data_IF_085217378441
#
_entry.id   IF_085217378441
#
_cell.length_a   1.000
_cell.length_b   1.000
_cell.length_c   1.000
_cell.angle_alpha   90.00
_cell.angle_beta   90.00
_cell.angle_gamma   90.00
#
_symmetry.space_group_name_H-M   'P 1'
#
loop_
_entity.id
_entity.type
_entity.pdbx_description
1 polymer ?
#
# COMPACT_ATOMS: atom_id res chain seq x y z
N UNK A 1 -19.46 5.41 28.19
CA UNK A 1 -18.75 7.22 27.49
C UNK A 1 -18.22 7.77 28.26
N UNK A 2 -18.35 7.80 29.42
CA UNK A 2 -17.38 8.34 30.57
C UNK A 2 -16.17 7.91 31.31
N UNK A 3 -15.38 8.53 30.22
CA UNK A 3 -14.01 8.09 30.43
C UNK A 3 -12.93 8.09 28.58
N UNK A 4 -14.06 8.56 27.73
CA UNK A 4 -13.38 8.79 26.56
C UNK A 4 -13.53 9.88 26.34
N UNK A 5 -12.53 10.65 25.97
CA UNK A 5 -12.41 12.01 25.70
C UNK A 5 -12.50 12.07 24.65
N UNK A 6 -12.78 13.73 24.63
CA UNK A 6 -13.67 14.71 23.52
C UNK A 6 -12.66 14.73 22.63
N UNK A 7 -12.45 14.29 21.82
CA UNK A 7 -11.31 14.16 20.28
C UNK A 7 -12.33 14.99 19.38
N UNK A 8 -11.71 16.30 18.95
CA UNK A 8 -11.49 17.15 17.76
C UNK A 8 -11.12 16.92 16.60
N UNK A 9 -12.41 15.93 15.64
CA UNK A 9 -12.08 15.80 14.15
C UNK A 9 -10.90 15.75 13.71
N UNK A 10 -11.20 17.67 14.08
CA UNK A 10 -9.94 18.31 12.70
C UNK A 10 -8.85 18.29 13.87
N UNK A 11 -8.25 18.12 15.09
CA UNK A 11 -7.08 18.29 15.46
C UNK A 11 -6.46 16.82 15.23
N UNK A 12 -6.71 15.50 14.94
CA UNK A 12 -6.57 14.44 14.95
C UNK A 12 -5.57 14.32 13.84
N UNK A 13 -4.07 13.97 14.19
CA UNK A 13 -2.87 13.71 12.67
C UNK A 13 -3.22 12.92 12.00
N UNK A 14 -4.00 13.38 10.39
CA UNK A 14 -3.55 12.42 9.44
C UNK A 14 -3.05 12.81 8.25
N UNK A 15 -3.05 11.72 7.61
CA UNK A 15 -1.76 12.00 6.83
C UNK A 15 -2.42 12.00 5.24
N UNK A 16 -2.21 13.37 4.68
CA UNK A 16 -2.98 13.60 3.27
C UNK A 16 -2.43 12.99 2.33
N UNK A 17 -3.57 12.38 0.79
CA UNK A 17 -3.02 11.68 0.07
C UNK A 17 -2.17 12.84 -1.12
N UNK A 18 -2.36 13.76 -0.93
CA UNK A 18 -1.85 14.75 -1.88
C UNK A 18 -3.17 14.69 -3.17
N UNK A 19 -3.91 14.70 -2.75
CA UNK A 19 -5.37 14.74 -4.08
C UNK A 19 -6.32 15.49 -3.46
N UNK A 20 -6.55 16.73 -3.20
CA UNK A 20 -7.20 17.73 -3.26
C UNK A 20 -8.64 17.07 -2.84
N UNK A 21 -9.27 17.02 -4.24
CA UNK A 21 -10.83 15.90 -4.16
C UNK A 21 -10.76 14.73 -2.74
N UNK A 22 -9.57 14.24 -2.70
CA UNK A 22 -10.22 12.26 -2.29
C UNK A 22 -9.72 13.29 -0.53
N UNK A 23 -8.63 14.25 -0.55
CA UNK A 23 -8.58 14.67 0.89
C UNK A 23 -9.73 15.58 1.53
N UNK A 24 -10.64 16.15 0.58
CA UNK A 24 -12.02 16.80 1.13
C UNK A 24 -12.66 15.86 1.33
N UNK A 25 -13.13 14.92 0.80
CA UNK A 25 -13.79 13.60 0.86
C UNK A 25 -13.51 13.02 2.60
N UNK A 26 -11.93 12.55 2.69
CA UNK A 26 -11.86 11.42 3.88
C UNK A 26 -11.10 12.48 4.86
N UNK A 27 -10.74 13.41 5.04
CA UNK A 27 -10.30 14.25 5.74
C UNK A 27 -8.46 13.89 5.70
N UNK A 28 -8.01 12.61 5.05
CA UNK A 28 -6.85 12.18 5.21
C UNK A 28 -6.94 10.40 5.92
N UNK A 29 -5.78 9.90 5.86
CA UNK A 29 -5.55 8.49 6.47
C UNK A 29 -5.07 9.03 7.83
N UNK A 30 -6.06 8.36 8.79
CA UNK A 30 -6.00 8.61 10.29
C UNK A 30 -5.09 7.10 10.67
N UNK A 31 -4.16 7.42 11.76
CA UNK A 31 -3.79 6.29 12.92
C UNK A 31 -4.80 5.51 12.95
N UNK A 32 -4.56 3.96 13.40
CA UNK A 32 -5.40 3.44 13.86
C UNK A 32 -6.27 2.92 12.95
N UNK A 33 -6.27 3.10 11.73
CA UNK A 33 -7.08 2.74 10.40
C UNK A 33 -6.61 1.55 9.34
N UNK A 34 -7.27 1.07 8.67
CA UNK A 34 -7.04 0.49 7.55
C UNK A 34 -7.38 0.67 6.28
N UNK A 35 -6.91 0.73 4.89
CA UNK A 35 -7.54 1.52 3.71
C UNK A 35 -7.31 0.03 3.04
N UNK A 36 -8.72 -0.35 2.32
CA UNK A 36 -8.32 -1.37 1.91
C UNK A 36 -9.01 -0.67 -0.32
N UNK A 37 -8.05 -1.33 -1.03
CA UNK A 37 -7.44 -0.79 -2.16
C UNK A 37 -8.48 -1.52 -3.07
N UNK A 38 -9.04 -1.73 -3.94
CA UNK A 38 -9.34 -2.42 -5.08
C UNK A 38 -9.21 -2.14 -6.68
N UNK A 39 -9.85 -3.25 -7.34
CA UNK A 39 -9.78 -2.34 -8.71
C UNK A 39 -9.06 -3.06 -9.71
N UNK A 40 -9.20 -3.46 -10.65
CA UNK A 40 -9.01 -3.98 -12.04
C UNK A 40 -7.68 -4.46 -12.01
N UNK A 41 -6.87 -5.72 -12.28
CA UNK A 41 -5.53 -5.54 -12.54
C UNK A 41 -5.32 -4.71 -14.00
N UNK A 42 -3.94 -3.86 -13.81
CA UNK A 42 -3.49 -2.60 -14.66
C UNK A 42 -4.21 -1.38 -14.33
N UNK A 43 -5.13 -1.75 -13.21
CA UNK A 43 -5.94 -0.24 -13.17
C UNK A 43 -4.95 1.09 -12.46
N UNK A 44 -3.83 0.89 -11.91
CA UNK A 44 -3.11 2.16 -11.22
C UNK A 44 -2.84 1.33 -10.15
N UNK A 45 -3.37 0.78 -8.95
CA UNK A 45 -3.47 0.83 -7.68
C UNK A 45 -1.93 0.85 -7.24
N UNK A 46 -1.11 0.35 -7.44
CA UNK A 46 -0.20 -0.05 -6.91
C UNK A 46 0.75 1.70 -6.93
N UNK A 47 0.28 1.81 -8.64
CA UNK A 47 0.90 3.29 -8.69
C UNK A 47 0.02 4.88 -8.03
N UNK A 48 -0.94 4.05 -7.64
CA UNK A 48 -1.49 5.74 -6.86
C UNK A 48 -1.14 5.25 -5.20
N UNK A 49 -1.06 3.89 -4.68
CA UNK A 49 -0.25 3.62 -3.44
C UNK A 49 1.02 3.65 -3.54
N UNK A 50 2.02 3.79 -4.31
CA UNK A 50 3.47 3.83 -4.35
C UNK A 50 3.36 5.57 -4.56
N UNK A 51 2.75 6.24 -4.70
CA UNK A 51 2.64 8.07 -4.96
C UNK A 51 1.91 8.47 -3.53
N UNK A 52 1.08 7.73 -2.74
CA UNK A 52 0.74 7.58 -1.39
C UNK A 52 1.94 7.90 -0.18
N UNK A 53 2.48 6.60 -0.77
CA UNK A 53 3.70 6.21 0.22
C UNK A 53 4.95 7.38 0.05
N UNK A 54 5.05 7.63 -1.34
CA UNK A 54 6.26 9.33 -1.34
C UNK A 54 5.43 10.57 -0.84
N UNK A 55 4.37 10.59 -0.98
CA UNK A 55 3.32 11.99 -0.30
C UNK A 55 3.14 11.86 1.33
N UNK A 56 3.19 10.53 1.81
CA UNK A 56 3.41 10.55 3.42
C UNK A 56 4.90 10.54 3.47
N UNK A 57 6.24 10.61 2.98
CA UNK A 57 7.52 10.45 3.27
C UNK A 57 7.56 12.21 2.88
N UNK A 58 6.97 12.87 2.19
CA UNK A 58 6.92 14.41 1.92
C UNK A 58 6.34 15.13 3.34
N UNK A 59 5.39 14.41 3.72
CA UNK A 59 4.55 14.55 5.59
C UNK A 59 5.53 14.28 6.69
N UNK A 60 7.00 14.02 6.01
CA UNK A 60 7.74 13.64 7.49
C UNK A 60 7.45 12.23 8.04
N UNK A 61 6.40 11.69 7.53
CA UNK A 61 6.16 10.38 7.64
C UNK A 61 7.03 9.11 7.26
N UNK A 62 7.16 8.32 8.51
CA UNK A 62 8.02 7.08 7.97
C UNK A 62 7.22 5.99 7.59
N UNK A 63 7.16 5.19 6.59
CA UNK A 63 6.62 4.29 5.83
C UNK A 63 7.32 2.95 5.65
N UNK A 64 7.07 1.74 5.51
CA UNK A 64 7.23 0.45 5.64
C UNK A 64 6.21 -0.58 4.39
N UNK A 65 6.97 -0.85 3.30
CA UNK A 65 5.97 -1.46 2.23
C UNK A 65 6.16 -2.77 1.95
N UNK A 66 5.05 -3.34 2.27
CA UNK A 66 5.43 -4.85 1.41
C UNK A 66 4.88 -5.22 0.07
N UNK A 67 5.25 -5.83 -0.72
CA UNK A 67 5.28 -5.85 -2.12
C UNK A 67 5.48 -7.31 -2.28
N UNK A 68 4.29 -8.29 -2.71
CA UNK A 68 4.31 -9.58 -3.06
C UNK A 68 4.37 -9.76 -4.25
N UNK A 69 4.03 -8.52 -5.56
CA UNK A 69 4.22 -8.17 -6.50
C UNK A 69 5.42 -8.03 -7.36
N UNK A 70 5.58 -7.29 -7.01
CA UNK A 70 7.66 -6.91 -7.07
C UNK A 70 8.31 -7.33 -6.00
N UNK A 71 9.28 -7.42 -7.02
CA UNK A 71 11.18 -7.65 -6.90
C UNK A 71 11.02 -5.97 -5.79
N UNK A 72 11.89 -6.32 -4.47
CA UNK A 72 12.37 -5.27 -3.78
C UNK A 72 13.19 -4.09 -4.91
N UNK A 73 13.93 -4.70 -5.71
CA UNK A 73 14.37 -3.23 -6.60
C UNK A 73 13.67 -2.65 -7.46
N UNK A 74 12.66 -3.71 -8.14
CA UNK A 74 11.48 -3.08 -9.53
C UNK A 74 10.73 -2.24 -8.21
N UNK A 75 10.45 -2.54 -7.10
CA UNK A 75 9.63 -1.68 -6.35
C UNK A 75 10.35 -0.26 -6.22
N UNK A 76 11.77 -0.29 -5.73
CA UNK A 76 12.38 0.93 -5.52
C UNK A 76 12.48 1.71 -6.94
N UNK A 77 12.53 1.18 -8.11
CA UNK A 77 12.61 1.70 -9.86
C UNK A 77 11.12 2.62 -9.53
N UNK A 78 10.21 2.21 -9.10
CA UNK A 78 9.44 2.36 -9.65
C UNK A 78 8.62 3.55 -8.76
N UNK A 79 8.96 3.00 -7.12
CA UNK A 79 8.74 4.53 -6.55
C UNK A 79 10.14 6.20 -6.82
N UNK A 80 10.84 5.55 -7.48
CA UNK A 80 12.47 6.34 -7.48
C UNK A 80 11.51 7.35 -8.93
N UNK A 81 11.30 6.79 -9.90
CA UNK A 81 10.25 7.21 -10.87
C UNK A 81 9.19 8.48 -10.79
N UNK A 82 8.53 8.00 -9.49
CA UNK A 82 7.24 8.59 -8.98
C UNK A 82 7.81 9.98 -8.17
N UNK A 83 8.89 9.91 -7.58
CA UNK A 83 9.37 10.88 -7.08
C UNK A 83 10.66 11.93 -7.56
N UNK A 84 11.02 11.50 -8.91
CA UNK A 84 12.09 12.09 -9.40
C UNK A 84 11.31 13.55 -10.12
N UNK A 85 10.35 13.09 -10.38
CA UNK A 85 9.41 14.80 -11.44
C UNK A 85 10.47 13.88 -12.90
N UNK A 86 9.81 14.88 -13.93
CA UNK A 86 9.54 14.53 -15.30
C UNK A 86 11.02 14.81 -15.62
N UNK A 87 11.63 16.16 -15.17
CA UNK A 87 12.62 16.34 -16.16
C UNK A 87 13.89 15.62 -15.39
N UNK A 88 14.05 14.81 -14.55
CA UNK A 88 15.12 13.88 -14.33
C UNK A 88 14.97 12.37 -15.00
N UNK A 89 13.53 12.27 -15.35
CA UNK A 89 13.41 11.40 -15.81
C UNK A 89 14.24 10.71 -17.52
N UNK A 90 14.85 10.11 -17.89
CA UNK A 90 15.38 9.55 -18.72
C UNK A 90 14.99 8.20 -19.76
N UNK A 91 14.59 8.79 -20.67
CA UNK A 91 14.39 7.31 -21.43
C UNK A 91 15.27 7.14 -21.88
N UNK A 92 15.72 5.34 -22.37
CA UNK A 92 16.39 4.85 -22.88
C UNK A 92 15.77 3.70 -23.65
N UNK A 93 16.83 3.72 -24.57
CA UNK A 93 16.43 2.15 -25.41
C UNK A 93 17.51 1.35 -25.37
N UNK A 94 16.98 -0.02 -24.95
CA UNK A 94 17.74 -1.37 -25.30
C UNK A 94 18.06 -1.60 -26.50
N UNK A 95 19.82 -1.49 -26.56
CA UNK A 95 20.49 -1.93 -27.78
C UNK A 95 20.25 -2.53 -28.69
N UNK A 96 19.71 -3.66 -28.12
CA UNK A 96 19.36 -4.89 -28.79
C UNK A 96 17.86 -5.17 -29.38
N UNK A 97 17.05 -5.08 -28.38
CA UNK A 97 15.37 -5.18 -28.76
C UNK A 97 15.08 -4.30 -28.98
N UNK A 98 15.72 -2.75 -29.44
CA UNK A 98 15.14 -1.55 -29.31
C UNK A 98 13.60 -0.81 -28.27
N UNK A 99 13.30 -2.47 -27.01
CA UNK A 99 12.30 -1.86 -26.48
C UNK A 99 12.82 -0.57 -25.45
N UNK A 100 12.05 0.71 -25.17
CA UNK A 100 12.18 1.67 -24.21
C UNK A 100 11.59 1.40 -23.13
N UNK A 101 12.66 1.91 -21.96
CA UNK A 101 12.69 2.21 -20.96
C UNK A 101 12.48 3.55 -20.47
N UNK A 102 12.10 4.18 -19.31
CA UNK A 102 12.20 5.31 -18.37
C UNK A 102 13.24 4.41 -17.03
N UNK A 103 14.31 5.67 -16.63
CA UNK A 103 15.09 5.68 -15.30
C UNK A 103 15.31 6.86 -14.81
N UNK A 104 15.30 6.93 -13.94
CA UNK A 104 15.96 8.34 -13.14
C UNK A 104 17.01 8.81 -13.26
N UNK A 105 17.55 9.71 -13.51
CA UNK A 105 18.67 10.56 -13.92
C UNK A 105 19.94 9.95 -12.45
N UNK A 106 21.18 9.89 -12.73
CA UNK A 106 21.96 9.56 -11.71
C UNK A 106 22.61 10.53 -10.33
N UNK A 107 22.34 11.88 -11.09
CA UNK A 107 21.90 12.85 -10.15
C UNK A 107 20.98 13.00 -9.35
N UNK A 108 19.38 12.60 -9.26
CA UNK A 108 18.29 12.65 -8.82
C UNK A 108 18.23 11.59 -7.99
N UNK A 109 18.86 10.39 -8.68
CA UNK A 109 18.92 9.30 -7.93
C UNK A 109 19.50 9.13 -6.67
N UNK A 110 21.06 9.81 -6.81
CA UNK A 110 21.82 10.14 -5.57
C UNK A 110 20.60 10.85 -4.81
N UNK A 111 19.99 11.87 -4.83
CA UNK A 111 19.15 13.05 -4.07
C UNK A 111 18.28 12.34 -3.43
N UNK A 112 17.14 11.34 -3.99
CA UNK A 112 16.28 10.40 -3.93
C UNK A 112 16.81 9.10 -2.60
N UNK A 113 17.91 8.22 -2.74
CA UNK A 113 18.37 7.92 -1.89
C UNK A 113 18.61 8.42 -0.32
N UNK A 114 19.22 9.51 -0.19
CA UNK A 114 19.53 10.39 0.55
C UNK A 114 18.19 11.13 1.23
N UNK A 115 16.98 10.92 0.63
CA UNK A 115 15.70 11.49 1.09
C UNK A 115 15.03 10.87 1.67
N UNK A 116 14.92 9.32 0.94
CA UNK A 116 14.52 7.89 1.26
C UNK A 116 15.29 7.73 2.59
N UNK A 117 16.18 8.14 2.82
CA UNK A 117 16.86 6.93 3.70
C UNK A 117 16.55 7.30 5.25
N UNK A 118 16.21 5.86 5.89
CA UNK A 118 15.76 6.22 7.35
C UNK A 118 14.09 6.37 7.38
N UNK A 119 13.86 6.80 6.20
CA UNK A 119 12.10 7.10 6.11
C UNK A 119 11.13 5.76 4.99
N UNK A 120 11.72 5.30 4.10
CA UNK A 120 10.97 4.61 3.55
C UNK A 120 12.00 2.88 3.85
N UNK A 121 11.02 2.10 3.79
CA UNK A 121 11.76 0.92 4.52
C UNK A 121 10.80 0.23 3.49
N UNK A 122 11.12 -0.92 2.76
CA UNK A 122 11.19 -1.97 1.90
C UNK A 122 10.95 -3.70 2.73
N UNK A 123 10.15 -4.47 2.70
CA UNK A 123 10.26 -5.47 3.39
C UNK A 123 10.57 -6.52 2.23
N UNK A 124 12.24 -7.26 2.69
CA UNK A 124 12.58 -8.06 1.44
C UNK A 124 11.94 -9.71 2.23
N UNK A 125 11.21 -9.91 0.49
CA UNK A 125 10.52 -11.00 0.73
C UNK A 125 10.67 -12.29 -0.47
N UNK A 126 12.36 -11.77 -0.48
CA UNK A 126 13.08 -13.00 -1.09
C UNK A 126 13.67 -14.47 -0.16
N UNK A 127 13.64 -14.03 1.06
CA UNK A 127 14.13 -14.65 1.91
C UNK A 127 12.83 -16.05 2.06
N UNK A 128 13.29 -17.50 2.34
CA UNK A 128 12.10 -18.76 2.72
C UNK A 128 11.57 -17.86 4.07
N UNK A 129 10.36 -18.14 3.46
CA UNK A 129 8.95 -17.82 4.57
C UNK A 129 8.71 -16.60 4.39
N UNK A 130 9.46 -15.17 3.79
CA UNK A 130 9.46 -13.36 3.87
C UNK A 130 8.26 -13.27 3.55
N UNK A 131 7.41 -14.46 2.85
CA UNK A 131 6.07 -13.49 2.59
C UNK A 131 4.46 -14.45 3.53
N UNK A 132 5.08 -15.14 4.97
CA UNK A 132 3.75 -15.40 5.41
C UNK A 132 3.25 -14.23 6.37
N UNK A 133 2.05 -14.69 6.63
CA UNK A 133 1.54 -13.30 7.14
C UNK A 133 2.21 -13.05 8.93
N UNK A 134 3.22 -14.12 9.58
CA UNK A 134 3.85 -14.00 10.67
C UNK A 134 4.66 -12.87 10.51
N UNK A 135 5.34 -13.38 9.59
CA UNK A 135 6.89 -12.72 8.71
C UNK A 135 6.79 -10.92 8.44
N UNK A 136 5.23 -10.93 7.87
CA UNK A 136 4.84 -9.57 7.56
C UNK A 136 4.90 -8.70 8.76
N UNK A 137 4.04 -9.32 9.16
CA UNK A 137 3.58 -8.82 10.87
C UNK A 137 4.44 -8.57 11.65
N UNK A 138 5.27 -9.24 11.82
CA UNK A 138 7.05 -9.29 12.44
C UNK A 138 7.74 -8.15 12.32
N UNK A 139 7.88 -8.41 10.92
CA UNK A 139 8.72 -6.64 9.80
C UNK A 139 8.19 -5.79 10.63
N UNK A 140 6.79 -5.40 10.38
CA UNK A 140 5.82 -4.30 10.21
C UNK A 140 5.71 -3.91 12.13
N UNK A 141 6.11 -4.68 13.03
CA UNK A 141 5.97 -4.13 14.70
C UNK A 141 7.51 -3.89 14.74
N UNK A 142 8.45 -4.44 13.81
CA UNK A 142 9.68 -3.87 14.13
C UNK A 142 9.92 -2.49 13.19
N UNK A 143 9.58 -2.20 12.38
CA UNK A 143 9.39 -1.54 11.49
C UNK A 143 8.80 0.05 12.74
N UNK A 144 7.76 -0.15 13.40
CA UNK A 144 7.55 0.69 14.08
C UNK A 144 8.46 1.07 15.49
N UNK A 145 8.37 -0.17 16.22
CA UNK A 145 9.83 -0.13 17.36
C UNK A 145 10.69 0.71 16.96
N UNK A 146 11.51 0.38 15.80
CA UNK A 146 13.05 0.58 15.65
C UNK A 146 12.70 2.30 14.33
N UNK A 147 12.18 2.30 13.93
CA UNK A 147 11.87 2.95 12.84
C UNK A 147 10.81 4.32 13.02
N UNK A 148 9.37 3.63 14.39
CA UNK A 148 8.56 5.15 14.15
C UNK A 148 8.05 4.72 12.83
N UNK A 149 7.93 4.04 11.83
CA UNK A 149 6.99 4.41 10.61
C UNK A 149 5.74 4.12 11.26
N UNK A 150 5.10 5.26 10.48
CA UNK A 150 3.33 5.14 10.91
C UNK A 150 2.44 5.07 9.41
N UNK A 151 3.19 4.67 8.16
CA UNK A 151 1.97 4.22 7.35
C UNK A 151 2.54 2.40 6.48
N UNK A 152 1.85 2.13 6.32
CA UNK A 152 2.05 0.91 5.77
C UNK A 152 1.37 0.64 4.86
N UNK A 153 1.98 -0.42 4.18
CA UNK A 153 1.81 -0.70 2.55
C UNK A 153 1.45 -2.70 2.51
N UNK A 154 0.53 -3.12 2.51
CA UNK A 154 0.55 -4.71 1.64
C UNK A 154 -0.03 -4.42 0.37
N UNK A 155 0.75 -5.08 -0.57
CA UNK A 155 0.79 -4.57 -1.89
C UNK A 155 1.00 -6.21 -2.63
N UNK A 156 0.27 -7.25 -2.74
CA UNK A 156 -1.15 -7.56 -2.41
C UNK A 156 -1.43 -8.50 -1.37
N UNK A 157 -2.68 -8.73 -0.87
CA UNK A 157 -3.04 -9.88 -0.14
C UNK A 157 -2.86 -10.78 -0.23
N UNK A 158 -3.00 -11.36 -1.90
CA UNK A 158 -3.29 -12.54 -2.42
C UNK A 158 -1.48 -13.25 -2.22
N UNK A 159 -0.64 -12.44 -2.16
CA UNK A 159 0.69 -12.30 -2.28
C UNK A 159 1.31 -13.41 -1.03
N UNK A 160 0.67 -12.74 0.19
CA UNK A 160 0.96 -13.57 1.45
C UNK A 160 0.49 -14.82 1.46
N UNK A 161 1.28 -15.86 2.01
CA UNK A 161 0.95 -16.92 2.23
C UNK A 161 0.40 -17.23 3.46
N UNK A 162 -0.63 -18.20 3.60
CA UNK A 162 -1.21 -18.72 4.59
C UNK A 162 -1.41 -20.12 4.88
N UNK A 163 -1.10 -20.96 5.95
CA UNK A 163 -0.72 -22.06 6.06
C UNK A 163 -2.37 -22.87 5.85
N UNK A 164 -2.72 -22.74 4.87
CA UNK A 164 -4.17 -23.37 3.90
C UNK A 164 -3.98 -24.37 3.66
N UNK A 165 -4.84 -25.59 3.68
CA UNK A 165 -4.97 -26.75 2.56
C UNK A 165 -5.70 -26.73 2.28
N UNK A 166 -6.78 -26.29 1.81
CA UNK A 166 -7.76 -26.24 0.84
C UNK A 166 -8.37 -24.53 0.37
N UNK A 167 -9.24 -24.53 0.00
CA UNK A 167 -9.96 -23.45 -0.74
C UNK A 167 -10.96 -22.54 0.50
N UNK A 168 -10.97 -23.38 1.31
CA UNK A 168 -11.67 -22.75 2.37
C UNK A 168 -11.19 -22.34 3.56
N UNK A 169 -9.93 -23.10 3.93
CA UNK A 169 -9.04 -22.41 5.10
C UNK A 169 -7.86 -21.38 4.44
N UNK A 170 -7.78 -21.33 3.18
CA UNK A 170 -7.24 -19.83 2.32
C UNK A 170 -8.25 -18.23 2.29
N UNK A 171 -9.15 -18.50 2.02
CA UNK A 171 -10.36 -17.55 2.81
C UNK A 171 -10.49 -16.91 4.12
N UNK A 172 -10.49 -18.36 4.78
CA UNK A 172 -10.49 -17.65 6.41
C UNK A 172 -9.00 -17.32 6.72
N UNK A 173 -7.78 -17.95 6.03
CA UNK A 173 -6.53 -17.10 5.91
C UNK A 173 -6.24 -15.89 6.05
N UNK A 174 -6.75 -15.27 5.03
CA UNK A 174 -7.07 -14.06 4.52
C UNK A 174 -7.91 -13.33 5.35
N UNK A 175 -8.93 -13.30 5.44
CA UNK A 175 -9.79 -12.93 7.15
C UNK A 175 -9.21 -12.54 8.18
N UNK A 176 -8.47 -13.92 8.68
CA UNK A 176 -7.19 -13.55 9.56
C UNK A 176 -6.28 -12.78 9.99
N UNK A 177 -5.53 -12.75 8.78
CA UNK A 177 -4.69 -12.06 8.26
C UNK A 177 -5.00 -10.21 8.19
N UNK A 178 -6.53 -10.25 7.64
CA UNK A 178 -6.44 -8.93 7.55
C UNK A 178 -7.08 -8.02 8.72
N UNK A 179 -7.62 -9.02 10.05
CA UNK A 179 -7.75 -8.99 11.31
C UNK A 179 -6.90 -8.71 12.10
N UNK A 180 -5.45 -9.15 11.73
CA UNK A 180 -4.15 -8.87 11.95
C UNK A 180 -3.72 -7.21 12.15
N UNK A 181 -4.12 -7.03 10.73
CA UNK A 181 -3.85 -5.55 10.51
C UNK A 181 -4.10 -4.74 11.03
N UNK A 182 -5.78 -5.44 10.76
CA UNK A 182 -6.38 -4.32 11.89
C UNK A 182 -6.03 -4.05 13.45
N UNK A 183 -5.71 -5.15 13.80
CA UNK A 183 -5.20 -5.27 15.88
C UNK A 183 -4.05 -4.60 15.61
N UNK A 184 -3.01 -4.84 14.59
CA UNK A 184 -1.80 -3.93 14.31
C UNK A 184 -1.97 -2.36 14.35
N UNK A 185 -2.67 -2.07 13.42
CA UNK A 185 -2.82 -0.55 13.06
C UNK A 185 -3.25 0.28 14.58
N UNK A 186 -4.55 -0.63 15.31
CA UNK A 186 -5.26 0.11 16.19
C UNK A 186 -4.22 -0.09 17.67
N UNK A 187 -3.50 -1.05 17.47
CA UNK A 187 -2.09 -1.23 18.64
C UNK A 187 -1.01 -0.33 18.59
N UNK A 188 -0.72 0.03 17.38
CA UNK A 188 0.75 0.40 16.98
C UNK A 188 0.62 1.82 16.94
N UNK A 189 -1.20 2.06 17.10
CA UNK A 189 -1.45 3.59 16.44
C UNK A 189 -0.84 3.97 14.64
N UNK A 190 -0.99 3.58 14.16
CA UNK A 190 -0.74 3.32 12.46
C UNK A 190 -1.69 3.23 11.54
N UNK A 191 -1.18 3.67 9.90
CA UNK A 191 -2.41 3.87 9.30
C UNK A 191 -1.97 2.65 8.50
N UNK A 192 -2.62 1.60 7.66
CA UNK A 192 -2.03 0.61 6.99
C UNK A 192 -3.15 0.45 5.46
N UNK A 193 -2.26 0.17 4.54
CA UNK A 193 -3.30 0.60 3.04
C UNK A 193 -2.48 -1.19 2.54
N UNK A 194 -4.05 -1.88 2.46
CA UNK A 194 -4.15 -3.02 1.69
C UNK A 194 -4.72 -3.08 0.46
N UNK A 195 -3.55 -3.88 -0.36
CA UNK A 195 -4.41 -4.14 -1.65
C UNK A 195 -5.03 -5.63 -2.04
N UNK A 196 -6.17 -5.83 -1.97
CA UNK A 196 -7.01 -6.48 -2.59
C UNK A 196 -7.44 -6.44 -3.84
N UNK A 197 -7.62 -7.32 -4.63
CA UNK A 197 -8.19 -8.08 -5.93
C UNK A 197 -9.44 -8.13 -5.98
N UNK A 198 -10.17 -7.40 -6.85
CA UNK A 198 -11.82 -7.63 -6.91
C UNK A 198 -12.02 -9.57 -7.51
N UNK A 199 -13.12 -10.19 -6.76
CA UNK A 199 -13.69 -10.85 -7.74
C UNK A 199 -13.82 -11.39 -8.60
N UNK A 200 -13.51 -12.48 -9.23
CA UNK A 200 -13.85 -12.67 -10.48
C UNK A 200 -15.04 -12.58 -11.33
N UNK A 201 -15.12 -10.82 -11.71
CA UNK A 201 -17.23 -10.32 -12.18
C UNK A 201 -16.96 -10.41 -13.62
N UNK A 202 -18.37 -10.96 -13.99
CA UNK A 202 -18.70 -10.93 -15.55
C UNK A 202 -19.05 -9.70 -15.68
N UNK A 203 -18.09 -8.68 -16.30
CA UNK A 203 -18.22 -7.71 -17.42
C UNK A 203 -19.13 -6.02 -16.62
N UNK A 204 -18.91 -5.91 -14.87
CA UNK A 204 -19.54 -4.74 -14.43
C UNK A 204 -18.93 -3.51 -14.97
N UNK A 205 -19.25 -2.77 -14.94
CA UNK A 205 -18.05 -1.46 -15.37
C UNK A 205 -17.99 -0.76 -13.90
N UNK A 206 -18.64 -0.79 -13.12
CA UNK A 206 -18.22 -0.55 -11.81
C UNK A 206 -18.15 -1.86 -10.71
N UNK A 207 -16.79 -1.47 -9.80
CA UNK A 207 -16.92 -2.43 -8.59
C UNK A 207 -17.34 -1.55 -7.45
N UNK A 208 -18.36 -2.60 -6.54
CA UNK A 208 -18.77 -2.27 -5.39
C UNK A 208 -18.00 -3.06 -4.32
N UNK A 209 -18.25 -2.48 -3.43
CA UNK A 209 -17.46 -2.56 -2.09
C UNK A 209 -17.93 -4.11 -1.59
N UNK A 210 -18.81 -4.91 -2.21
CA UNK A 210 -19.00 -6.39 -2.20
C UNK A 210 -18.44 -6.85 -2.87
N UNK A 211 -17.96 -6.79 -3.97
CA UNK A 211 -16.87 -6.99 -5.20
C UNK A 211 -15.51 -7.49 -4.97
N UNK A 212 -14.86 -6.92 -3.37
CA UNK A 212 -13.87 -7.17 -3.10
C UNK A 212 -13.15 -8.95 -2.88
N UNK A 213 -12.06 -9.34 -3.46
CA UNK A 213 -11.62 -10.49 -3.82
C UNK A 213 -11.48 -10.76 -2.36
N UNK A 214 -11.94 -12.06 -2.00
CA UNK A 214 -11.76 -12.89 -0.50
C UNK A 214 -12.82 -12.81 0.26
N UNK A 215 -13.06 -13.16 1.22
CA UNK A 215 -14.40 -12.90 1.99
C UNK A 215 -14.91 -11.93 1.81
N UNK A 216 -16.34 -11.55 2.40
CA UNK A 216 -17.20 -10.25 2.59
C UNK A 216 -15.87 -9.67 3.93
N UNK A 217 -15.87 -10.44 4.79
CA UNK A 217 -14.96 -9.88 5.84
C UNK A 217 -14.43 -9.11 6.10
N UNK A 218 -13.39 -8.77 5.12
CA UNK A 218 -12.34 -7.93 4.50
C UNK A 218 -13.04 -6.40 3.64
N UNK A 219 -14.15 -6.24 3.35
CA UNK A 219 -14.61 -5.04 3.67
C UNK A 219 -15.20 -4.54 5.04
N UNK A 220 -15.81 -5.57 5.59
CA UNK A 220 -16.04 -5.11 6.79
C UNK A 220 -15.67 -4.47 8.09
N UNK A 221 -14.14 -5.16 8.11
CA UNK A 221 -13.25 -4.86 8.96
C UNK A 221 -12.44 -4.27 8.42
N UNK A 222 -12.56 -3.01 7.82
CA UNK A 222 -12.42 -2.17 6.72
C UNK A 222 -12.56 -1.01 7.09
N UNK A 223 -11.59 0.23 7.81
CA UNK A 223 -12.57 1.46 8.24
C UNK A 223 -12.59 2.35 6.82
N UNK A 224 -11.68 2.10 5.64
CA UNK A 224 -12.37 3.29 3.88
C UNK A 224 -11.85 1.71 3.06
N UNK A 225 -12.84 1.83 2.52
CA UNK A 225 -12.50 1.04 1.19
C UNK A 225 -12.63 2.09 -0.35
N UNK A 226 -11.74 1.85 -0.89
CA UNK A 226 -11.35 2.62 -2.16
C UNK A 226 -11.30 1.54 -3.29
N UNK A 227 -12.32 1.69 -4.43
CA UNK A 227 -12.63 1.39 -5.77
C UNK A 227 -11.60 1.82 -7.21
N UNK A 228 -10.60 1.77 -7.42
CA UNK A 228 -9.63 2.47 -8.34
C UNK A 228 -10.06 2.08 -9.98
N UNK A 229 -10.74 2.48 -10.81
CA UNK A 229 -11.02 2.21 -12.40
C UNK A 229 -10.36 3.38 -13.05
N UNK A 230 -9.64 3.05 -14.06
CA UNK A 230 -9.16 3.46 -15.15
C UNK A 230 -10.19 3.98 -16.18
N UNK A 231 -10.67 5.11 -16.23
CA UNK A 231 -11.29 5.39 -17.25
C UNK A 231 -10.44 5.30 -19.10
N UNK A 232 -11.12 4.55 -19.46
CA UNK A 232 -11.08 5.28 -20.97
C UNK A 232 -11.99 6.11 -21.58
N UNK A 233 -11.49 6.96 -22.18
CA UNK A 233 -12.19 8.03 -22.87
C UNK A 233 -12.80 6.40 -24.54
N UNK A 234 -13.82 6.59 -24.54
CA UNK A 234 -14.64 6.00 -25.24
C UNK A 234 -14.48 6.38 -26.85
#
# INVERSE_FOLDING_TARGET
LSGVENVDPLSLPSVLSGVPALDSLIGGFYPSELSVWTGKRGGGKSTLLGQLLVEAVNQRQRVCAYSGELSAWRFREWIYLQAAGPAFIERKADKFSGREFYSVSPFARKKLDAWFARKFFLCDNSAPGGNSEDAICSLFSYAVRRYGCAVFLVDNLMSARFGASNDGDFYRGQSNFVGRLVEFAKREEVHVHLVAHPRKNDGKAMLDADEVGGSGDITNRADNVFSLQRLTEQ
#
